data_IF_842509361365
#
_entry.id   IF_842509361365
#
_cell.length_a   1.000
_cell.length_b   1.000
_cell.length_c   1.000
_cell.angle_alpha   90.00
_cell.angle_beta   90.00
_cell.angle_gamma   90.00
#
_symmetry.space_group_name_H-M   'P 1'
#
loop_
_entity.id
_entity.type
_entity.pdbx_description
1 polymer ?
#
# COMPACT_ATOMS: atom_id res chain seq x y z
N UNK A 1 -3.92 10.00 -16.12
CA UNK A 1 -3.34 9.09 -15.55
C UNK A 1 -4.12 8.14 -16.29
N UNK A 2 -3.66 7.26 -16.72
CA UNK A 2 -4.64 6.06 -17.01
C UNK A 2 -4.88 5.11 -15.72
N UNK A 3 -5.46 4.06 -15.82
CA UNK A 3 -6.27 3.51 -15.12
C UNK A 3 -4.85 2.22 -14.53
N UNK A 4 -4.28 1.80 -15.74
CA UNK A 4 -2.97 1.28 -15.75
C UNK A 4 -1.74 1.99 -15.37
N UNK A 5 -1.60 2.79 -15.06
CA UNK A 5 -0.80 3.68 -14.28
C UNK A 5 -0.95 3.83 -13.35
N UNK A 6 -2.09 3.92 -12.44
CA UNK A 6 -2.37 3.56 -11.39
C UNK A 6 -2.57 2.65 -10.71
N UNK A 7 -3.05 1.02 -11.34
CA UNK A 7 -2.75 -0.04 -10.65
C UNK A 7 -0.82 -0.10 -10.69
N UNK A 8 -0.22 0.15 -11.44
CA UNK A 8 1.18 0.07 -11.71
C UNK A 8 1.67 0.76 -10.50
N UNK A 9 1.00 2.21 -10.00
CA UNK A 9 1.76 2.57 -8.89
C UNK A 9 1.15 2.47 -7.60
N UNK A 10 0.27 1.78 -7.62
CA UNK A 10 -0.21 1.17 -6.22
C UNK A 10 0.38 -0.33 -5.93
N UNK A 11 0.56 -1.05 -6.85
CA UNK A 11 1.49 -2.19 -6.61
C UNK A 11 2.90 -2.22 -6.76
N UNK A 12 3.63 -1.08 -7.65
CA UNK A 12 5.16 -0.68 -6.85
C UNK A 12 5.26 -0.34 -5.46
N UNK A 13 4.20 0.79 -5.11
CA UNK A 13 4.44 0.82 -3.71
C UNK A 13 3.92 -0.11 -2.59
N UNK A 14 3.62 -1.12 -2.89
CA UNK A 14 3.14 -2.63 -2.43
C UNK A 14 4.55 -3.11 -1.99
N UNK A 15 5.33 -3.11 -3.16
CA UNK A 15 6.29 -4.26 -3.19
C UNK A 15 7.87 -3.13 -2.88
N UNK A 16 7.78 -2.43 -2.43
CA UNK A 16 8.92 -1.06 -1.64
C UNK A 16 8.30 -1.31 -0.49
N UNK A 17 7.30 -1.41 0.19
CA UNK A 17 6.72 -1.65 1.34
C UNK A 17 6.92 -2.56 1.75
N UNK A 18 6.73 -4.24 1.28
CA UNK A 18 7.09 -5.56 1.51
C UNK A 18 8.29 -6.00 0.74
N UNK A 19 9.22 -5.09 1.02
CA UNK A 19 10.55 -5.97 0.84
C UNK A 19 11.22 -6.28 1.94
N UNK A 20 11.39 -7.45 2.12
CA UNK A 20 12.37 -7.56 3.25
C UNK A 20 13.86 -7.45 3.31
N UNK A 21 14.75 -7.43 2.28
CA UNK A 21 15.55 -6.58 2.23
C UNK A 21 15.77 -5.14 2.14
N UNK A 22 14.50 -4.48 2.18
CA UNK A 22 14.45 -3.03 2.33
C UNK A 22 15.45 -3.11 3.58
N UNK A 23 16.20 -2.19 4.05
CA UNK A 23 16.54 -1.54 5.44
C UNK A 23 15.74 -0.75 5.80
N UNK A 24 14.44 -0.46 5.48
CA UNK A 24 13.10 0.24 6.12
C UNK A 24 12.58 -1.05 7.08
N UNK A 25 13.29 -0.67 8.29
CA UNK A 25 12.08 -1.17 9.30
C UNK A 25 11.14 -0.03 9.30
N UNK A 26 9.68 -1.04 9.16
CA UNK A 26 8.50 -0.33 8.29
C UNK A 26 8.56 1.57 9.07
N UNK A 27 9.24 2.66 8.27
CA UNK A 27 8.90 4.05 9.06
C UNK A 27 7.84 4.37 7.79
N UNK A 28 7.08 5.36 8.40
CA UNK A 28 6.37 6.55 7.14
C UNK A 28 7.45 8.04 7.73
N UNK A 29 7.79 8.92 6.48
CA UNK A 29 7.78 9.74 6.57
C UNK A 29 6.55 10.57 6.57
N UNK A 30 6.12 11.35 7.43
CA UNK A 30 5.35 12.21 7.45
C UNK A 30 5.34 13.57 6.70
N UNK A 31 4.61 14.68 6.50
CA UNK A 31 4.77 15.74 5.49
C UNK A 31 5.73 16.74 6.04
N UNK A 32 6.15 16.46 7.47
CA UNK A 32 7.12 17.53 8.11
C UNK A 32 8.94 17.16 7.52
N UNK A 33 8.77 15.47 7.28
CA UNK A 33 9.95 14.91 6.94
C UNK A 33 10.76 13.81 8.05
N UNK A 34 9.78 14.18 8.98
CA UNK A 34 9.76 12.92 10.03
C UNK A 34 9.69 11.53 9.76
N UNK A 35 10.53 10.98 10.62
CA UNK A 35 10.74 9.50 10.14
C UNK A 35 9.89 8.85 11.53
N UNK A 36 8.79 8.08 11.07
CA UNK A 36 8.03 7.62 12.35
C UNK A 36 8.28 5.69 12.34
N UNK A 37 8.23 4.89 13.42
CA UNK A 37 8.69 3.64 13.37
C UNK A 37 6.97 3.21 13.04
N UNK A 38 6.50 2.73 12.26
CA UNK A 38 4.89 2.22 11.99
C UNK A 38 5.58 1.04 12.44
N UNK A 39 3.72 0.03 13.27
CA UNK A 39 3.28 -1.21 14.00
C UNK A 39 3.04 -1.90 12.60
N UNK A 40 3.15 -3.43 12.78
CA UNK A 40 2.99 -4.22 11.56
C UNK A 40 1.05 -4.05 11.86
N UNK A 41 0.39 -3.58 12.66
CA UNK A 41 -0.92 -3.36 12.43
C UNK A 41 -1.33 -1.76 11.39
N UNK A 42 0.06 -0.99 10.95
CA UNK A 42 -0.25 0.47 10.24
C UNK A 42 -0.16 -0.58 9.04
N UNK A 43 1.27 -1.37 9.15
CA UNK A 43 1.32 -2.03 8.03
C UNK A 43 0.61 -2.84 7.20
N UNK A 44 -0.55 -3.49 7.83
CA UNK A 44 -1.52 -4.44 7.30
C UNK A 44 -2.59 -3.56 6.62
N UNK A 45 -2.86 -2.12 7.26
CA UNK A 45 -3.55 -1.18 6.87
C UNK A 45 -3.16 -0.82 5.78
N UNK A 46 -2.40 0.17 5.61
CA UNK A 46 -1.53 0.36 4.39
C UNK A 46 -1.71 -0.31 3.27
N UNK A 47 -1.30 -1.39 3.31
CA UNK A 47 -1.51 -2.61 2.59
C UNK A 47 -2.65 -2.70 2.23
N UNK A 48 -4.06 -3.21 2.89
CA UNK A 48 -5.38 -3.34 2.71
C UNK A 48 -5.52 -1.86 1.82
N UNK A 49 -5.48 -0.68 1.81
CA UNK A 49 -6.08 0.27 1.28
C UNK A 49 -5.56 -0.02 0.12
N UNK A 50 -4.59 -0.48 -0.55
CA UNK A 50 -3.55 -0.12 -1.77
C UNK A 50 -3.97 -1.64 -2.73
N UNK A 51 -4.31 -2.71 -1.58
CA UNK A 51 -4.88 -3.84 -2.28
C UNK A 51 -6.50 -3.23 -2.47
N UNK A 52 -7.53 -2.80 -1.82
CA UNK A 52 -8.54 -2.26 -2.27
C UNK A 52 -8.78 -1.32 -2.93
N UNK A 53 -8.18 -0.15 -3.47
CA UNK A 53 -7.62 0.76 -4.44
C UNK A 53 -7.27 -0.60 -6.07
N UNK A 54 -6.61 -1.13 -5.94
CA UNK A 54 -6.89 -2.07 -6.47
C UNK A 54 -7.35 -3.23 -7.40
N UNK A 55 -8.54 -3.66 -6.69
CA UNK A 55 -9.81 -4.41 -6.67
C UNK A 55 -10.51 -3.53 -7.54
N UNK A 56 -10.78 -2.04 -7.10
CA UNK A 56 -12.02 -1.33 -7.61
C UNK A 56 -11.28 -0.90 -8.83
N UNK A 57 -10.07 -0.51 -9.33
CA UNK A 57 -9.66 -0.42 -10.69
C UNK A 57 -9.64 -1.18 -11.90
N UNK A 58 -9.77 -2.72 -11.10
CA UNK A 58 -10.14 -4.06 -11.67
C UNK A 58 -11.24 -4.41 -12.06
N UNK A 59 -12.54 -3.74 -10.75
CA UNK A 59 -13.66 -4.37 -10.95
C UNK A 59 -13.87 -5.10 -9.94
N UNK A 60 -12.88 -5.27 -8.83
CA UNK A 60 -13.21 -6.99 -7.92
C UNK A 60 -13.59 -6.53 -6.85
N UNK A 61 -13.96 -5.27 -6.47
CA UNK A 61 -14.39 -4.84 -5.20
C UNK A 61 -15.21 -5.65 -4.38
N UNK A 62 -15.29 -7.18 -4.59
CA UNK A 62 -15.84 -8.16 -3.65
C UNK A 62 -14.74 -8.88 -2.98
N UNK A 63 -13.97 -8.59 -3.33
CA UNK A 63 -13.09 -9.63 -2.57
C UNK A 63 -12.37 -8.52 -1.24
N UNK A 64 -13.11 -7.23 -0.76
CA UNK A 64 -12.80 -6.84 0.39
C UNK A 64 -14.12 -6.06 0.84
N UNK A 65 -15.59 -5.90 0.25
CA UNK A 65 -16.67 -5.81 0.31
C UNK A 65 -17.56 -7.15 1.34
N UNK A 66 -17.48 -8.27 0.88
CA UNK A 66 -18.21 -9.19 1.14
C UNK A 66 -17.03 -10.40 2.42
N UNK A 67 -15.75 -9.44 2.91
CA UNK A 67 -15.10 -10.14 3.95
C UNK A 67 -15.58 -9.94 5.58
#
# INVERSE_FOLDING_TARGET
>A
MSEQDTVRDNLKTLFDFNNSESSHVPYQRDQSGVVHLITVHELQQFNEERLAAIADLLGMSDLYLNS
#
